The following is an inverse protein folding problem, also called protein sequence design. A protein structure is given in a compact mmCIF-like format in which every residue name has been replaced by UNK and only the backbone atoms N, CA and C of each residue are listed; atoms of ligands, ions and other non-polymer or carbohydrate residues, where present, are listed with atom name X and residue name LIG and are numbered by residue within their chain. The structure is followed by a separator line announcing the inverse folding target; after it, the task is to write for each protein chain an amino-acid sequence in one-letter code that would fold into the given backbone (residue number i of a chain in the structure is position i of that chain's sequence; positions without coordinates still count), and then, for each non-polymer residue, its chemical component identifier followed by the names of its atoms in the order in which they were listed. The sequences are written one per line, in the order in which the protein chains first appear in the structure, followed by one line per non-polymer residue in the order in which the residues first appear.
data_IF_172362831536
#
_entry.id   IF_172362831536
#
_cell.length_a   1.000
_cell.length_b   1.000
_cell.length_c   1.000
_cell.angle_alpha   90.00
_cell.angle_beta   90.00
_cell.angle_gamma   90.00
#
_symmetry.space_group_name_H-M   'P 1'
#
loop_
_entity.id
_entity.type
_entity.pdbx_description
1 polymer ?
#
# COMPACT_ATOMS: atom_id res chain seq x y z
N UNK A 1 -5.35 -22.00 14.30
CA UNK A 1 -3.90 -20.98 13.79
C UNK A 1 -4.31 -21.06 12.56
N UNK A 2 -3.63 -19.85 12.09
CA UNK A 2 -3.98 -19.71 10.59
C UNK A 2 -2.42 -19.94 10.02
N UNK A 3 -2.50 -20.63 8.94
CA UNK A 3 -0.85 -20.74 8.43
C UNK A 3 -0.64 -19.82 6.87
N UNK A 4 0.56 -19.11 6.98
CA UNK A 4 0.48 -18.64 5.75
C UNK A 4 1.45 -18.95 5.00
N UNK A 5 1.74 -19.39 3.63
CA UNK A 5 2.73 -19.66 2.63
C UNK A 5 2.93 -18.45 1.85
N UNK A 6 3.90 -17.59 2.59
CA UNK A 6 5.16 -16.43 1.85
C UNK A 6 5.44 -16.66 0.64
N UNK A 7 5.05 -15.67 -0.08
CA UNK A 7 5.85 -15.97 -2.06
C UNK A 7 6.70 -14.77 -1.80
N UNK A 8 7.26 -13.97 -1.97
CA UNK A 8 8.12 -13.04 -2.46
C UNK A 8 8.15 -12.96 -3.48
N UNK A 9 7.85 -11.31 -4.32
CA UNK A 9 8.41 -11.64 -5.66
C UNK A 9 8.96 -9.69 -5.63
N UNK A 10 9.60 -9.54 -6.72
CA UNK A 10 10.05 -8.26 -6.78
C UNK A 10 10.02 -7.43 -8.25
N UNK A 11 9.79 -6.40 -8.28
CA UNK A 11 9.36 -5.50 -9.95
C UNK A 11 10.99 -5.75 -10.45
N UNK A 12 10.86 -5.73 -11.98
CA UNK A 12 12.16 -6.03 -12.31
C UNK A 12 12.65 -4.99 -12.55
N UNK A 13 11.85 -4.08 -12.68
CA UNK A 13 12.24 -2.15 -13.40
C UNK A 13 12.99 -1.83 -12.40
N UNK A 14 13.40 -2.41 -11.18
CA UNK A 14 14.17 -1.76 -10.36
C UNK A 14 15.80 -1.80 -10.27
N UNK A 15 16.29 -1.11 -10.61
CA UNK A 15 17.82 -1.16 -10.60
C UNK A 15 18.29 -1.47 -8.56
N UNK A 16 18.87 -2.49 -8.97
CA UNK A 16 19.86 -3.09 -7.99
C UNK A 16 21.19 -3.46 -7.93
N UNK A 17 21.78 -3.38 -7.21
CA UNK A 17 23.19 -3.50 -6.78
C UNK A 17 23.70 -5.11 -7.16
N UNK A 18 24.66 -5.63 -7.27
CA UNK A 18 24.81 -7.25 -7.48
C UNK A 18 24.41 -8.23 -6.09
N UNK A 19 24.93 -7.60 -5.35
CA UNK A 19 24.40 -8.53 -4.04
C UNK A 19 23.16 -8.65 -3.66
N UNK A 20 22.49 -7.86 -4.09
CA UNK A 20 20.80 -7.59 -3.73
C UNK A 20 20.18 -8.31 -5.26
N UNK A 21 20.73 -8.32 -6.38
CA UNK A 21 20.27 -9.01 -7.68
C UNK A 21 20.39 -10.47 -7.55
N UNK A 22 21.61 -11.05 -6.88
CA UNK A 22 22.07 -12.28 -6.48
C UNK A 22 21.20 -13.03 -5.44
N UNK A 23 20.85 -12.28 -4.13
CA UNK A 23 19.85 -12.58 -3.31
C UNK A 23 18.37 -12.90 -3.78
N UNK A 24 18.11 -12.02 -4.34
CA UNK A 24 16.61 -11.70 -5.24
C UNK A 24 16.56 -13.24 -6.20
N UNK A 25 17.30 -13.16 -7.14
CA UNK A 25 17.44 -14.64 -8.09
C UNK A 25 17.56 -16.13 -6.79
N UNK A 26 17.95 -15.93 -6.05
CA UNK A 26 17.98 -17.18 -5.11
C UNK A 26 16.74 -17.47 -3.93
N UNK A 27 15.82 -16.22 -3.44
CA UNK A 27 14.36 -16.13 -2.63
C UNK A 27 13.66 -15.78 -2.95
N UNK A 28 13.22 -15.26 -4.39
CA UNK A 28 11.91 -14.50 -4.80
C UNK A 28 12.01 -15.08 -6.07
N UNK A 29 10.41 -15.11 -6.48
CA UNK A 29 10.15 -15.25 -7.29
C UNK A 29 9.86 -14.36 -8.66
N UNK A 30 9.66 -14.72 -9.54
CA UNK A 30 9.24 -13.60 -10.83
C UNK A 30 7.59 -13.54 -10.60
N UNK A 31 7.30 -12.04 -11.01
CA UNK A 31 5.84 -11.83 -11.00
C UNK A 31 5.16 -13.07 -11.91
N UNK A 32 5.10 -13.60 -13.14
CA UNK A 32 4.78 -14.58 -13.69
C UNK A 32 4.55 -15.58 -13.22
N UNK A 33 5.76 -16.33 -12.53
CA UNK A 33 5.94 -17.17 -11.65
C UNK A 33 4.59 -17.14 -10.76
N UNK A 34 4.13 -16.16 -9.66
CA UNK A 34 2.95 -15.57 -8.92
C UNK A 34 1.92 -15.90 -9.87
N UNK A 35 1.51 -15.06 -11.03
CA UNK A 35 0.83 -15.42 -11.94
C UNK A 35 -0.04 -16.92 -11.82
N UNK A 36 0.98 -17.79 -12.86
CA UNK A 36 0.87 -18.75 -12.81
C UNK A 36 0.12 -19.71 -11.30
N UNK A 37 0.92 -19.47 -10.35
CA UNK A 37 0.73 -20.29 -9.03
C UNK A 37 -0.47 -19.76 -8.48
N UNK A 38 -1.13 -18.14 -8.59
CA UNK A 38 -2.27 -17.82 -7.68
C UNK A 38 -1.80 -17.13 -6.31
N UNK A 39 -2.48 -16.55 -5.73
CA UNK A 39 -2.44 -15.88 -4.64
C UNK A 39 -4.02 -15.79 -3.95
N UNK A 40 -3.63 -16.10 -2.65
CA UNK A 40 -5.35 -15.55 -1.64
C UNK A 40 -5.13 -14.33 -1.14
N UNK A 41 -3.97 -13.64 -1.18
CA UNK A 41 -3.87 -12.29 -0.66
C UNK A 41 -2.82 -11.65 -1.29
N UNK A 42 -2.48 -10.54 -1.50
CA UNK A 42 -1.26 -9.69 -1.60
C UNK A 42 -0.93 -8.84 -0.89
N UNK A 43 0.31 -8.46 -0.62
CA UNK A 43 0.85 -7.19 0.03
C UNK A 43 1.66 -6.93 -1.01
N UNK A 44 1.61 -5.21 -1.06
CA UNK A 44 2.32 -4.51 -2.00
C UNK A 44 2.91 -3.52 -0.56
N UNK A 45 4.16 -3.44 -0.52
CA UNK A 45 5.22 -2.54 0.30
C UNK A 45 5.43 -1.61 -0.70
N UNK A 46 5.94 -0.32 0.44
CA UNK A 46 6.34 1.29 -0.62
C UNK A 46 7.49 0.38 -0.76
N UNK A 47 8.37 2.05 -1.19
CA UNK A 47 9.10 1.75 -2.37
C UNK A 47 10.02 3.31 -2.25
N UNK A 48 10.94 3.78 -2.25
CA UNK A 48 11.81 5.27 -2.08
C UNK A 48 11.81 5.28 -3.92
N UNK A 49 11.07 6.47 -3.70
CA UNK A 49 11.01 7.04 -5.36
C UNK A 49 12.25 8.23 -5.64
N UNK A 50 12.16 8.13 -6.60
CA UNK A 50 13.62 8.88 -7.24
C UNK A 50 13.47 10.19 -8.38
N UNK A 51 11.72 9.87 -8.53
CA UNK A 51 11.42 10.59 -9.54
C UNK A 51 10.55 11.81 -8.73
N UNK A 52 9.90 12.97 -9.46
CA UNK A 52 8.68 14.01 -9.15
C UNK A 52 8.14 13.54 -9.36
N UNK A 53 7.46 12.35 -10.60
CA UNK A 53 6.16 12.00 -10.52
C UNK A 53 6.13 10.00 -10.31
N UNK A 54 4.89 9.22 -9.99
CA UNK A 54 5.02 8.08 -10.27
C UNK A 54 5.35 7.51 -11.75
N UNK A 55 4.65 8.11 -12.36
CA UNK A 55 4.85 8.13 -13.95
C UNK A 55 5.83 7.94 -14.34
N UNK A 56 6.88 8.84 -14.02
CA UNK A 56 8.39 8.23 -14.29
C UNK A 56 9.10 7.23 -13.51
N UNK A 57 8.68 6.82 -12.70
CA UNK A 57 9.55 5.79 -11.80
C UNK A 57 9.54 4.55 -12.61
N UNK A 58 10.82 3.98 -12.85
CA UNK A 58 10.94 2.69 -13.47
C UNK A 58 10.07 1.58 -13.27
N UNK A 59 9.34 1.37 -12.29
CA UNK A 59 8.59 0.34 -11.80
C UNK A 59 7.62 0.67 -12.08
N UNK A 60 6.71 1.75 -12.77
CA UNK A 60 5.30 2.37 -12.95
C UNK A 60 4.67 1.24 -13.24
N UNK A 61 4.41 0.85 -14.52
CA UNK A 61 3.96 -0.10 -15.29
C UNK A 61 3.88 -1.35 -15.02
N UNK A 62 5.05 -1.78 -14.92
CA UNK A 62 4.92 -3.32 -13.73
C UNK A 62 4.14 -3.33 -12.88
N UNK A 63 4.33 -1.95 -11.78
CA UNK A 63 3.40 -1.88 -10.44
C UNK A 63 1.89 -1.87 -10.99
N UNK A 64 1.30 -1.16 -12.13
CA UNK A 64 0.29 -0.92 -12.33
C UNK A 64 -0.20 -2.24 -12.98
N UNK A 65 0.67 -3.33 -13.92
CA UNK A 65 0.02 -4.78 -14.09
C UNK A 65 -0.03 -5.32 -13.26
N UNK A 66 0.43 -5.56 -11.47
CA UNK A 66 0.53 -6.42 -10.71
C UNK A 66 -1.20 -5.76 -10.07
N UNK A 67 -1.44 -4.66 -9.78
CA UNK A 67 -2.21 -4.00 -9.05
C UNK A 67 -3.56 -4.38 -10.14
N UNK A 68 -3.67 -4.04 -11.31
CA UNK A 68 -4.40 -4.90 -12.45
C UNK A 68 -4.71 -6.32 -12.31
N UNK A 69 -3.90 -7.03 -12.25
CA UNK A 69 -4.31 -8.51 -11.94
C UNK A 69 -4.43 -8.84 -10.95
N UNK A 70 -4.25 -8.33 -9.65
CA UNK A 70 -4.35 -8.29 -8.12
C UNK A 70 -6.12 -8.09 -7.89
N UNK A 71 -6.57 -7.35 -8.78
CA UNK A 71 -7.58 -6.56 -8.35
C UNK A 71 -8.75 -7.59 -8.75
N UNK A 72 -8.54 -8.63 -10.31
CA UNK A 72 -9.11 -9.80 -10.46
C UNK A 72 -8.82 -11.43 -10.23
N UNK A 73 -7.09 -11.30 -9.34
CA UNK A 73 -6.91 -12.85 -9.23
C UNK A 73 -6.71 -13.11 -7.50
N UNK A 74 -7.24 -11.84 -6.99
CA UNK A 74 -6.61 -11.84 -5.66
C UNK A 74 -8.00 -11.46 -4.72
N UNK A 75 -8.09 -12.00 -3.56
CA UNK A 75 -9.67 -11.69 -2.60
C UNK A 75 -8.55 -10.33 -2.11
N UNK A 76 -7.76 -10.04 -2.10
CA UNK A 76 -7.60 -8.85 -1.42
C UNK A 76 -6.02 -8.72 -1.21
N UNK A 77 -6.45 -6.72 -1.38
CA UNK A 77 -4.97 -6.63 -1.63
C UNK A 77 -4.20 -5.70 -0.80
N UNK A 78 -3.39 -5.61 0.42
CA UNK A 78 -2.90 -4.47 1.47
C UNK A 78 -1.80 -4.10 0.62
N UNK A 79 -2.25 -2.52 0.22
CA UNK A 79 -0.87 -1.44 0.04
C UNK A 79 -0.84 -0.46 0.90
N UNK A 80 0.31 -0.58 1.02
CA UNK A 80 1.38 0.24 2.34
C UNK A 80 2.38 1.66 1.85
N UNK A 81 2.40 2.43 2.63
CA UNK A 81 2.81 4.00 1.88
C UNK A 81 2.53 4.38 0.38
N UNK A 82 3.77 4.34 0.00
CA UNK A 82 3.71 4.55 -1.76
C UNK A 82 2.59 3.53 -2.63
N UNK A 83 2.49 2.07 -1.78
CA UNK A 83 2.07 1.56 -2.95
C UNK A 83 -0.08 1.95 -2.56
N UNK A 84 -0.24 2.40 -1.82
CA UNK A 84 -1.35 3.20 -1.53
C UNK A 84 -1.90 4.58 -2.24
N UNK A 85 -0.72 5.00 -2.27
CA UNK A 85 -0.46 6.37 -3.13
C UNK A 85 -0.67 6.28 -5.16
N UNK A 86 0.33 4.67 -4.88
CA UNK A 86 0.02 4.80 -6.78
C UNK A 86 -1.42 3.80 -7.11
N UNK A 87 -1.90 2.90 -5.79
CA UNK A 87 -3.04 2.63 -5.95
C UNK A 87 -4.10 3.68 -6.32
N UNK A 88 -3.98 4.26 -5.37
CA UNK A 88 -5.01 5.81 -5.57
C UNK A 88 -5.10 6.50 -7.14
N UNK A 89 -3.90 6.64 -7.46
CA UNK A 89 -3.55 7.14 -8.46
C UNK A 89 -4.12 6.45 -9.65
N UNK A 90 -3.76 5.05 -9.90
CA UNK A 90 -4.05 4.63 -10.91
C UNK A 90 -5.56 4.10 -10.84
N UNK A 91 -6.54 3.78 -10.12
CA UNK A 91 -7.83 3.17 -10.02
C UNK A 91 -8.44 3.97 -9.80
N UNK A 92 -8.44 5.08 -9.26
CA UNK A 92 -9.00 6.63 -8.51
C UNK A 92 -8.77 7.86 -8.97
N UNK A 93 -7.88 7.91 -10.07
CA UNK A 93 -6.77 9.36 -10.48
C UNK A 93 -6.33 10.21 -9.41
N UNK A 94 -6.74 9.77 -7.94
CA UNK A 94 -6.15 10.47 -6.76
C UNK A 94 -4.32 10.89 -6.97
N UNK A 95 -4.34 11.75 -7.31
CA UNK A 95 -2.65 11.85 -7.39
C UNK A 95 -2.00 12.69 -5.36
N UNK A 96 -1.16 11.79 -5.24
CA UNK A 96 -0.40 12.60 -4.25
C UNK A 96 -0.09 13.96 -4.18
N UNK A 97 -0.28 14.75 -2.96
CA UNK A 97 0.43 15.79 -2.89
C UNK A 97 1.67 16.23 -1.62
N UNK A 98 2.81 16.90 -2.19
CA UNK A 98 3.56 17.28 -1.17
C UNK A 98 2.83 17.20 0.45
N UNK A 99 3.46 16.88 1.11
CA UNK A 99 3.73 17.56 2.72
C UNK A 99 4.41 18.88 2.95
N UNK A 100 4.44 20.11 3.40
CA UNK A 100 5.43 21.14 4.00
C UNK A 100 6.34 20.78 4.67
N UNK A 101 6.00 19.80 5.47
CA UNK A 101 7.23 19.07 6.13
C UNK A 101 7.22 17.44 6.08
N UNK A 102 8.07 16.66 6.20
CA UNK A 102 8.12 15.56 6.45
C UNK A 102 7.25 14.54 7.56
N UNK A 103 6.34 14.14 7.23
CA UNK A 103 5.69 13.61 8.48
C UNK A 103 7.01 12.36 9.05
N UNK A 104 7.59 12.05 9.55
CA UNK A 104 8.46 11.57 10.69
C UNK A 104 8.43 11.12 11.99
N UNK A 105 7.74 10.10 12.55
CA UNK A 105 7.81 9.75 13.81
C UNK A 105 6.57 8.95 14.09
N UNK A 106 6.44 8.60 15.50
CA UNK A 106 4.42 7.95 15.53
C UNK A 106 3.62 8.99 16.37
N UNK A 107 2.72 8.66 15.33
CA UNK A 107 1.48 9.79 15.74
C UNK A 107 0.20 8.62 15.81
N UNK A 108 -0.39 9.67 16.91
CA UNK A 108 -1.67 8.93 17.49
C UNK A 108 -2.98 9.30 16.29
N UNK A 109 -3.27 7.97 16.48
CA UNK A 109 -4.87 7.44 15.43
C UNK A 109 -5.86 7.35 15.88
N UNK A 110 -6.76 7.73 15.47
CA UNK A 110 -8.30 7.53 15.94
C UNK A 110 -9.09 6.50 14.97
N UNK A 111 -10.11 5.67 15.33
CA UNK A 111 -10.37 5.04 14.73
C UNK A 111 -11.95 5.66 14.38
N UNK A 112 -12.68 6.37 12.87
CA UNK A 112 -13.57 7.08 12.79
C UNK A 112 -14.63 5.88 12.42
N UNK A 113 -14.54 4.68 12.23
CA UNK A 113 -15.50 3.15 12.22
C UNK A 113 -15.43 2.67 12.43
N UNK A 114 -16.37 2.34 13.77
CA UNK A 114 -16.04 1.12 14.58
C UNK A 114 -16.72 -0.37 13.94
N UNK A 115 -17.29 -0.34 13.39
CA UNK A 115 -18.26 -1.17 13.18
C UNK A 115 -17.89 -2.16 12.17
N UNK A 116 -16.29 -1.29 11.39
CA UNK A 116 -16.01 -2.08 10.30
C UNK A 116 -15.43 -3.34 10.55
N UNK A 117 -15.22 -4.47 10.47
CA UNK A 117 -14.73 -5.79 9.99
C UNK A 117 -13.50 -5.72 10.50
N UNK A 118 -12.92 -5.07 9.49
CA UNK A 118 -11.62 -5.09 10.22
C UNK A 118 -11.13 -4.37 11.49
N UNK A 119 -11.71 -3.90 12.09
CA UNK A 119 -11.55 -2.79 13.16
C UNK A 119 -11.94 -3.51 14.39
N UNK A 120 -12.75 -4.77 13.98
CA UNK A 120 -12.80 -5.68 15.15
C UNK A 120 -12.12 -6.14 16.32
N UNK A 121 -12.02 -6.08 17.47
CA UNK A 121 -10.96 -5.82 18.92
C UNK A 121 -9.86 -5.10 18.46
N UNK A 122 -10.21 -3.97 17.98
CA UNK A 122 -8.86 -3.08 17.44
C UNK A 122 -9.42 -1.78 18.75
N UNK A 123 -8.52 -1.03 19.27
CA UNK A 123 -8.19 0.06 20.02
C UNK A 123 -8.90 1.39 19.51
N UNK A 124 -10.04 1.73 20.11
CA UNK A 124 -10.43 3.30 19.28
C UNK A 124 -9.08 4.29 19.25
N UNK A 125 -8.02 4.21 19.84
CA UNK A 125 -7.09 4.79 19.57
C UNK A 125 -5.87 3.87 19.77
N UNK A 126 -4.98 4.22 18.33
CA UNK A 126 -3.36 3.55 18.29
C UNK A 126 -2.46 4.09 17.68
N UNK A 127 -0.85 3.95 17.73
CA UNK A 127 0.11 5.11 17.39
C UNK A 127 0.69 4.05 16.04
N UNK A 128 0.58 4.94 15.40
CA UNK A 128 1.56 4.57 14.02
C UNK A 128 2.60 5.29 13.21
N UNK A 129 3.80 4.52 13.17
CA UNK A 129 4.60 5.29 12.70
C UNK A 129 4.72 5.57 11.05
N UNK A 130 5.66 6.61 10.45
CA UNK A 130 5.11 7.97 9.60
C UNK A 130 6.48 7.66 8.77
N UNK A 131 6.56 8.06 7.83
CA UNK A 131 8.20 8.13 7.04
C UNK A 131 7.99 9.13 5.64
N UNK A 132 6.75 9.69 5.36
CA UNK A 132 6.51 10.42 4.08
C UNK A 132 6.20 11.74 3.92
N UNK A 133 6.70 12.14 2.48
CA UNK A 133 6.74 13.20 1.87
C UNK A 133 5.78 14.11 1.39
N UNK A 134 4.80 12.79 1.14
CA UNK A 134 3.65 13.11 0.55
C UNK A 134 2.15 12.96 1.04
N UNK A 135 1.16 12.95 0.79
CA UNK A 135 0.00 12.49 1.72
C UNK A 135 -1.03 12.03 0.25
N UNK A 136 -2.36 11.51 0.26
CA UNK A 136 -3.59 11.50 -0.17
C UNK A 136 -4.54 11.89 0.83
N UNK A 137 -5.29 13.48 0.42
CA UNK A 137 -5.82 14.35 1.79
C UNK A 137 -7.34 13.30 2.14
N UNK A 138 -7.67 13.51 2.97
CA UNK A 138 -9.15 12.69 3.48
C UNK A 138 -10.46 12.95 2.29
N UNK A 139 -10.03 14.33 2.09
CA UNK A 139 -11.28 14.40 0.88
C UNK A 139 -10.68 13.87 -0.74
N UNK A 140 -9.41 13.74 -0.64
CA UNK A 140 -9.08 12.82 -2.23
C UNK A 140 -9.79 11.32 -2.08
N UNK A 141 -9.67 10.81 -0.77
CA UNK A 141 -10.02 9.19 -0.12
C UNK A 141 -11.89 9.70 -0.09
N UNK A 142 -12.06 10.83 0.03
CA UNK A 142 -14.01 10.91 -0.20
C UNK A 142 -14.49 10.63 -1.24
N UNK A 143 -13.35 11.24 -2.41
CA UNK A 143 -13.53 11.64 -4.24
C UNK A 143 -13.67 10.22 -4.85
N UNK A 144 -12.34 9.87 -4.31
CA UNK A 144 -12.39 8.20 -4.72
C UNK A 144 -13.73 7.22 -4.18
N UNK A 145 -14.49 7.50 -3.70
CA UNK A 145 -15.38 6.56 -2.81
C UNK A 145 -15.11 5.90 -1.96
N UNK A 146 -13.26 5.76 -1.53
CA UNK A 146 -12.67 5.09 -0.51
C UNK A 146 -13.29 5.44 0.90
N UNK A 147 -13.10 4.29 1.38
CA UNK A 147 -13.78 4.88 3.19
C UNK A 147 -12.78 5.03 4.09
N UNK A 148 -12.55 5.95 4.52
CA UNK A 148 -11.78 6.35 5.75
C UNK A 148 -12.11 5.29 7.19
N UNK A 149 -11.12 4.53 7.67
CA UNK A 149 -11.67 3.76 9.16
C UNK A 149 -10.65 4.40 9.90
N UNK A 150 -9.31 5.04 9.70
CA UNK A 150 -8.38 5.70 10.96
C UNK A 150 -8.08 6.87 10.53
N UNK A 151 -7.70 7.55 11.00
CA UNK A 151 -6.98 9.31 10.70
C UNK A 151 -6.23 9.73 12.22
N UNK A 152 -5.72 10.92 11.91
CA UNK A 152 -5.08 11.72 12.83
C UNK A 152 -4.99 13.21 12.38
N UNK A 153 -4.51 13.85 13.13
CA UNK A 153 -3.95 15.06 13.00
C UNK A 153 -3.32 15.94 11.51
N UNK A 154 -2.33 14.29 11.21
CA UNK A 154 -1.67 14.50 10.15
C UNK A 154 -2.27 14.06 9.24
N UNK A 155 -3.45 13.30 9.04
CA UNK A 155 -3.86 12.85 7.55
C UNK A 155 -4.81 11.09 7.90
N UNK A 156 -4.97 11.03 7.06
CA UNK A 156 -5.75 9.39 6.90
C UNK A 156 -4.63 8.13 6.94
N UNK A 157 -4.64 7.33 7.95
CA UNK A 157 -4.05 6.58 8.29
C UNK A 157 -4.40 4.73 7.15
N UNK A 158 -5.41 4.47 7.71
CA UNK A 158 -5.91 3.14 7.20
C UNK A 158 -7.87 3.99 6.53
N UNK A 159 -7.96 3.30 5.71
CA UNK A 159 -8.66 2.95 4.82
C UNK A 159 -8.93 1.84 3.60
N UNK A 160 -10.55 1.63 3.45
CA UNK A 160 -11.02 0.42 2.55
C UNK A 160 -11.53 0.84 1.13
N UNK A 161 -11.24 0.06 0.23
CA UNK A 161 -11.89 0.41 -1.49
C UNK A 161 -13.36 -0.10 -0.75
N UNK A 162 -14.18 0.61 -1.87
CA UNK A 162 -16.25 0.21 -1.61
C UNK A 162 -16.70 -0.66 -1.25
N UNK A 163 -15.81 -1.64 -2.00
CA UNK A 163 -16.14 -3.07 -2.13
C UNK A 163 -15.43 -4.29 -0.54
N UNK A 164 -15.12 -3.48 0.32
CA UNK A 164 -14.71 -3.48 1.74
C UNK A 164 -13.91 -4.24 2.37
N UNK A 165 -13.22 -4.88 1.70
CA UNK A 165 -11.76 -5.83 1.70
C UNK A 165 -11.03 -5.81 -0.10
N UNK A 166 -11.21 -5.30 -0.55
CA UNK A 166 -11.00 -5.75 -2.16
C UNK A 166 -9.24 -4.86 -2.33
N UNK A 167 -9.54 -3.67 -1.30
CA UNK A 167 -7.89 -3.22 -1.32
C UNK A 167 -7.85 -2.51 0.09
N UNK A 168 -6.73 -2.76 0.66
CA UNK A 168 -6.78 -2.05 2.05
C UNK A 168 -5.69 -0.96 1.97
N UNK A 169 -5.79 0.04 2.16
CA UNK A 169 -4.89 1.22 2.06
C UNK A 169 -4.23 2.03 3.35
N UNK A 170 -2.65 1.21 3.83
CA UNK A 170 -1.93 2.47 4.70
C UNK A 170 -1.26 3.51 4.37
N UNK A 171 -1.29 4.05 4.90
CA UNK A 171 -0.59 5.18 4.67
C UNK A 171 0.80 5.60 5.31
N UNK A 172 0.48 5.08 6.46
CA UNK A 172 1.77 4.53 7.98
C UNK A 172 2.55 3.12 7.74
N UNK A 173 2.97 3.05 8.16
CA UNK A 173 3.70 1.85 8.37
C UNK A 173 3.77 0.84 9.54
N UNK A 174 2.47 0.49 9.42
CA UNK A 174 2.30 -0.61 11.08
C UNK A 174 3.21 -1.34 10.82
N UNK A 175 3.90 -1.41 10.30
CA UNK A 175 5.32 -2.76 10.03
C UNK A 175 6.35 -2.36 10.68
N UNK A 176 6.67 -1.44 11.36
CA UNK A 176 7.38 -0.84 12.23
C UNK A 176 7.80 -1.19 13.63
#
# INVERSE_FOLDING_TARGET
IAQFYMHPFSLSGIKRGVKATKHLKKHYKTFDEIKSQGLDALIISGANISQPSLELEPFYEQLREVVDWSYENVTSTLCSCLATHAVLEFKYGQKRQPVGKKHWGVFPHQVVDRDHPLLSGVSTRFDIPHSRFNEVSELQFDEAGVKVLAKSSIGVHLAVSPDLFRIVFFQGHPEY
#
